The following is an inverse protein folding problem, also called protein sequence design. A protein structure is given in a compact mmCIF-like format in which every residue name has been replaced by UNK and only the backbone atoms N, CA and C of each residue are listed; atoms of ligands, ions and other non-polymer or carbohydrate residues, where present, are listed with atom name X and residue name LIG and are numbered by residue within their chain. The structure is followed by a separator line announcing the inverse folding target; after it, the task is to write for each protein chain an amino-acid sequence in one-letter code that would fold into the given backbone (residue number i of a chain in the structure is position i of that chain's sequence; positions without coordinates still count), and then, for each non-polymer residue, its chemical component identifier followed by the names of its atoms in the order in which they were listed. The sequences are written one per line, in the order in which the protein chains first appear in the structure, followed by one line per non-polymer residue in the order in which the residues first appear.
data_IF_062160567242
#
_entry.id   IF_062160567242
#
_cell.length_a   1.000
_cell.length_b   1.000
_cell.length_c   1.000
_cell.angle_alpha   90.00
_cell.angle_beta   90.00
_cell.angle_gamma   90.00
#
_symmetry.space_group_name_H-M   'P 1'
#
loop_
_entity.id
_entity.type
_entity.pdbx_description
1 polymer ?
#
# COMPACT_ATOMS: atom_id res chain seq x y z
N UNK A 1 14.22 -16.09 27.13
CA UNK A 1 13.56 -15.48 26.45
C UNK A 1 12.84 -16.13 25.53
N UNK A 2 11.83 -16.16 25.46
CA UNK A 2 11.44 -17.21 24.18
C UNK A 2 11.98 -16.53 22.82
N UNK A 3 12.75 -17.12 21.86
CA UNK A 3 13.43 -17.41 20.46
C UNK A 3 12.16 -16.61 20.09
N UNK A 4 12.44 -15.36 19.73
CA UNK A 4 11.24 -14.92 18.51
C UNK A 4 11.71 -15.53 17.20
N UNK A 5 10.38 -16.55 17.35
CA UNK A 5 10.36 -17.03 16.03
C UNK A 5 10.08 -16.18 14.57
N UNK A 6 10.90 -16.60 13.92
CA UNK A 6 10.67 -15.65 12.34
C UNK A 6 9.81 -15.87 12.00
N UNK A 7 8.40 -15.14 11.26
CA UNK A 7 7.82 -15.41 10.36
C UNK A 7 8.09 -15.78 8.94
N UNK A 8 7.56 -16.51 8.60
CA UNK A 8 8.04 -17.31 7.41
C UNK A 8 7.00 -17.28 6.19
N UNK A 9 5.20 -16.90 6.64
CA UNK A 9 4.27 -17.01 6.06
C UNK A 9 4.16 -15.88 4.89
N UNK A 10 4.05 -16.74 3.51
CA UNK A 10 3.88 -15.89 2.34
C UNK A 10 2.77 -15.77 2.08
N UNK A 11 1.73 -16.77 2.06
CA UNK A 11 0.31 -17.05 2.18
C UNK A 11 -0.58 -16.48 2.54
N UNK A 12 -1.32 -16.11 2.63
CA UNK A 12 -2.50 -15.38 3.13
C UNK A 12 -3.14 -16.35 4.55
N UNK A 13 -3.21 -18.00 3.62
CA UNK A 13 -3.39 -19.06 4.33
C UNK A 13 -2.94 -18.78 5.96
N UNK A 14 -1.51 -18.91 5.29
CA UNK A 14 -0.32 -18.94 6.17
C UNK A 14 -0.15 -17.98 7.38
N UNK A 15 -0.44 -16.76 6.92
CA UNK A 15 -0.62 -15.89 7.78
C UNK A 15 -2.18 -15.82 8.51
N UNK A 16 -3.03 -16.16 8.34
CA UNK A 16 -4.35 -17.01 9.30
C UNK A 16 -3.74 -17.47 9.94
N UNK A 17 -3.02 -18.64 9.59
CA UNK A 17 -2.38 -19.77 10.52
C UNK A 17 -1.76 -19.07 12.07
N UNK A 18 -0.75 -18.62 11.44
CA UNK A 18 0.31 -17.49 12.26
C UNK A 18 -0.55 -16.62 12.99
N UNK A 19 -1.47 -16.06 12.77
CA UNK A 19 -2.39 -15.29 13.67
C UNK A 19 -3.00 -15.86 14.68
N UNK A 20 -4.05 -16.87 13.97
CA UNK A 20 -4.26 -18.35 15.15
C UNK A 20 -3.36 -18.69 16.05
N UNK A 21 -2.01 -19.05 15.72
CA UNK A 21 -1.01 -19.83 16.57
C UNK A 21 -0.66 -18.52 17.99
N UNK A 22 -0.68 -17.58 17.33
CA UNK A 22 -0.60 -16.27 18.03
C UNK A 22 -1.23 -15.47 19.08
N UNK A 23 -2.69 -14.98 18.82
CA UNK A 23 -3.21 -14.69 19.27
C UNK A 23 -4.81 -15.60 20.10
N UNK A 24 -4.52 -16.99 19.49
CA UNK A 24 -5.43 -17.92 19.70
C UNK A 24 -7.20 -17.64 19.06
N UNK A 25 -7.43 -19.02 18.83
CA UNK A 25 -8.55 -19.30 17.84
C UNK A 25 -9.76 -18.43 18.76
N UNK A 26 -10.42 -17.88 19.65
CA UNK A 26 -11.69 -17.06 20.43
C UNK A 26 -11.51 -15.59 20.14
N UNK A 27 -9.78 -15.37 20.16
CA UNK A 27 -9.24 -13.68 19.67
C UNK A 27 -9.95 -13.68 18.11
N UNK A 28 -9.34 -14.81 17.45
CA UNK A 28 -10.13 -14.50 16.15
C UNK A 28 -11.51 -14.39 16.14
N UNK A 29 -12.11 -14.91 16.60
CA UNK A 29 -13.84 -15.14 16.52
C UNK A 29 -14.19 -13.89 16.70
N UNK A 30 -13.57 -13.29 17.73
CA UNK A 30 -14.26 -11.72 18.35
C UNK A 30 -13.54 -10.72 17.35
N UNK A 31 -12.73 -10.87 16.55
CA UNK A 31 -12.09 -10.08 15.54
C UNK A 31 -13.10 -9.84 14.20
N UNK A 32 -13.12 -11.37 13.86
CA UNK A 32 -14.02 -11.06 12.60
C UNK A 32 -15.67 -11.31 12.51
N UNK A 33 -15.78 -12.01 13.93
CA UNK A 33 -16.98 -12.05 14.39
C UNK A 33 -17.66 -13.14 13.47
N UNK A 34 -17.16 -14.08 13.21
CA UNK A 34 -17.36 -15.26 13.25
C UNK A 34 -17.37 -16.81 14.22
N UNK A 35 -17.89 -17.69 13.94
CA UNK A 35 -17.84 -19.11 14.55
C UNK A 35 -16.12 -19.66 14.36
N UNK A 36 -16.52 -20.73 15.03
CA UNK A 36 -14.77 -21.58 15.06
C UNK A 36 -14.73 -22.26 13.75
N UNK A 37 -15.44 -23.00 13.14
CA UNK A 37 -15.46 -23.81 11.86
C UNK A 37 -15.12 -22.60 10.70
N UNK A 38 -15.46 -21.56 10.56
CA UNK A 38 -15.20 -20.37 9.55
C UNK A 38 -13.57 -20.04 9.71
N UNK A 39 -13.24 -19.60 11.46
CA UNK A 39 -12.37 -19.27 11.11
C UNK A 39 -10.83 -20.58 10.75
N UNK A 40 -11.25 -21.80 11.32
CA UNK A 40 -10.77 -22.90 10.39
C UNK A 40 -10.29 -22.80 9.01
N UNK A 41 -11.84 -22.47 8.35
CA UNK A 41 -11.74 -22.81 7.03
C UNK A 41 -10.39 -21.28 6.49
N UNK A 42 -10.61 -20.34 6.90
CA UNK A 42 -9.63 -19.27 6.99
C UNK A 42 -8.11 -19.70 6.78
N UNK A 43 -8.12 -20.62 7.82
CA UNK A 43 -6.51 -21.51 8.07
C UNK A 43 -6.31 -22.21 6.69
N UNK A 44 -6.93 -22.43 5.92
CA UNK A 44 -6.72 -24.17 5.72
C UNK A 44 -6.56 -23.43 4.10
N UNK A 45 -5.29 -24.24 4.09
CA UNK A 45 -4.10 -24.23 2.27
C UNK A 45 -5.56 -24.55 1.36
N UNK A 46 -5.81 -23.99 -0.02
CA UNK A 46 -6.24 -23.48 -0.72
C UNK A 46 -6.45 -25.30 -1.45
N UNK A 47 -5.42 -25.75 -1.39
CA UNK A 47 -5.30 -27.60 -1.76
C UNK A 47 -6.61 -28.36 -1.35
N UNK A 48 -7.21 -27.66 -0.10
CA UNK A 48 -8.20 -28.49 0.92
C UNK A 48 -9.84 -27.74 0.50
N UNK A 49 -10.56 -28.98 0.17
CA UNK A 49 -12.05 -28.82 -0.27
C UNK A 49 -12.90 -27.83 0.55
N UNK A 50 -12.77 -27.78 2.35
CA UNK A 50 -12.99 -26.47 2.69
C UNK A 50 -12.59 -25.21 3.07
N UNK A 51 -11.33 -25.04 1.75
CA UNK A 51 -10.96 -23.53 1.98
C UNK A 51 -11.85 -22.80 1.65
N UNK A 52 -11.50 -21.47 2.31
CA UNK A 52 -12.69 -20.09 1.90
C UNK A 52 -11.81 -18.87 1.99
N UNK A 53 -12.05 -17.82 0.92
CA UNK A 53 -11.51 -16.57 0.84
C UNK A 53 -11.44 -16.43 2.54
N UNK A 54 -10.20 -15.71 3.13
CA UNK A 54 -9.89 -15.69 4.25
C UNK A 54 -9.81 -14.18 4.20
N UNK A 55 -10.14 -12.99 5.52
CA UNK A 55 -9.94 -11.77 5.11
C UNK A 55 -8.87 -11.46 4.20
N UNK A 56 -7.77 -11.71 4.63
CA UNK A 56 -7.01 -10.85 3.79
C UNK A 56 -7.17 -11.13 1.93
N UNK A 57 -7.55 -12.27 1.70
CA UNK A 57 -7.74 -12.38 0.57
C UNK A 57 -9.15 -11.50 -0.17
N UNK A 58 -9.95 -11.21 0.59
CA UNK A 58 -11.23 -10.59 0.50
C UNK A 58 -10.53 -8.95 0.39
N UNK A 59 -9.61 -8.48 1.32
CA UNK A 59 -8.99 -6.94 1.36
C UNK A 59 -8.32 -6.96 0.02
N UNK A 60 -7.36 -8.26 -0.43
CA UNK A 60 -6.48 -8.09 -1.93
C UNK A 60 -7.84 -7.74 -2.74
N UNK A 61 -8.70 -8.78 -3.13
CA UNK A 61 -9.68 -8.72 -3.86
C UNK A 61 -10.88 -7.30 -4.35
N UNK A 62 -11.27 -6.70 -2.88
CA UNK A 62 -11.36 -5.36 -3.07
C UNK A 62 -10.34 -4.37 -3.28
N UNK A 63 -8.82 -4.59 -3.07
CA UNK A 63 -8.27 -3.63 -3.79
C UNK A 63 -8.19 -3.44 -4.92
N UNK A 64 -8.19 -4.79 -5.38
CA UNK A 64 -7.96 -4.81 -6.82
C UNK A 64 -9.08 -4.32 -7.73
N UNK A 65 -10.54 -4.30 -7.13
CA UNK A 65 -11.18 -3.94 -7.90
C UNK A 65 -11.43 -2.41 -7.96
N UNK A 66 -11.25 -1.92 -6.73
CA UNK A 66 -11.12 0.09 -6.34
C UNK A 66 -9.64 0.58 -7.33
N UNK A 67 -8.70 -0.45 -7.72
CA UNK A 67 -7.32 0.04 -8.41
C UNK A 67 -7.82 -0.04 -10.09
N UNK A 68 -8.38 -1.15 -9.91
CA UNK A 68 -9.02 -1.43 -11.83
C UNK A 68 -10.46 -0.01 -12.10
N UNK A 69 -11.16 0.67 -11.08
CA UNK A 69 -11.77 1.14 -11.11
C UNK A 69 -11.08 2.85 -11.11
N UNK A 70 -10.29 2.89 -10.96
CA UNK A 70 -8.98 4.32 -11.15
C UNK A 70 -8.81 4.61 -9.81
N UNK A 71 -9.68 4.17 -8.67
CA UNK A 71 -9.49 4.51 -6.87
C UNK A 71 -7.98 4.26 -6.13
N UNK A 72 -6.76 4.23 -7.37
CA UNK A 72 -5.83 3.77 -6.78
C UNK A 72 -5.12 4.98 -5.25
N UNK A 73 -5.67 6.36 -5.64
CA UNK A 73 -4.99 6.91 -3.95
C UNK A 73 -6.03 6.47 -2.88
N UNK A 74 -7.14 5.78 -3.05
CA UNK A 74 -7.84 5.14 -2.13
C UNK A 74 -7.36 3.94 -1.28
N UNK A 75 -6.72 3.21 -2.48
CA UNK A 75 -6.00 1.60 -2.16
C UNK A 75 -4.70 1.84 -1.26
N UNK A 76 -3.90 2.83 -2.01
CA UNK A 76 -2.45 3.40 -1.11
C UNK A 76 -3.40 3.76 0.53
N UNK A 77 -4.11 5.01 0.56
CA UNK A 77 -4.58 5.26 1.59
C UNK A 77 -4.87 3.99 2.72
N UNK A 78 -5.56 3.24 2.24
CA UNK A 78 -6.08 1.86 3.12
C UNK A 78 -4.76 1.64 3.28
N UNK A 79 -3.69 0.85 2.20
CA UNK A 79 -2.39 0.22 2.91
C UNK A 79 -1.51 1.00 3.83
N UNK A 80 -1.62 2.45 3.65
CA UNK A 80 -0.67 2.98 4.76
C UNK A 80 -1.63 2.92 6.00
N UNK A 81 -2.95 3.20 5.71
CA UNK A 81 -3.52 3.19 7.57
C UNK A 81 -3.07 1.65 8.12
N UNK A 82 -2.91 0.26 7.17
CA UNK A 82 -2.59 -0.82 7.68
C UNK A 82 -1.39 -0.81 8.04
N UNK A 83 -0.99 -0.50 7.37
CA UNK A 83 0.75 -0.24 7.78
C UNK A 83 1.82 0.41 8.72
N UNK A 84 0.66 1.30 9.75
CA UNK A 84 0.76 2.18 10.39
C UNK A 84 1.05 1.70 11.84
N UNK A 85 0.52 0.39 11.80
CA UNK A 85 0.59 -0.40 13.40
C UNK A 85 2.25 -1.31 13.52
N UNK A 86 2.74 -0.64 12.46
CA UNK A 86 4.24 -1.41 12.51
C UNK A 86 5.17 0.05 12.26
N UNK A 87 4.49 1.54 11.76
CA UNK A 87 5.14 2.27 11.78
C UNK A 87 5.71 2.41 10.32
N UNK A 88 5.51 2.12 9.21
CA UNK A 88 6.09 1.83 8.11
C UNK A 88 4.74 2.49 6.95
N UNK A 89 5.32 2.67 5.78
CA UNK A 89 4.11 3.30 4.44
C UNK A 89 4.61 2.36 3.28
N UNK A 90 3.71 2.39 2.38
CA UNK A 90 4.01 1.81 1.16
C UNK A 90 4.76 2.47 0.44
N UNK A 91 5.78 1.95 -0.38
CA UNK A 91 6.43 2.98 -1.24
C UNK A 91 6.26 2.49 -2.78
N UNK A 92 6.34 2.77 -3.80
CA UNK A 92 6.22 2.42 -5.40
C UNK A 92 7.36 1.73 -5.53
N UNK A 93 7.30 0.39 -6.08
CA UNK A 93 8.09 -0.34 -6.58
C UNK A 93 8.69 -0.72 -7.77
N UNK A 94 8.21 0.65 -8.49
CA UNK A 94 8.94 1.19 -10.11
C UNK A 94 9.09 2.26 -9.79
N UNK A 95 10.82 2.41 -11.00
CA UNK A 95 11.14 3.56 -10.99
C UNK A 95 10.08 4.49 -11.47
N UNK A 96 10.66 5.88 -11.09
CA UNK A 96 9.82 7.30 -11.39
C UNK A 96 9.90 7.50 -12.43
N UNK A 97 8.94 7.03 -13.41
CA UNK A 97 8.84 7.16 -15.13
C UNK A 97 8.38 8.21 -15.58
N UNK A 98 9.13 9.52 -16.27
CA UNK A 98 8.36 10.71 -16.94
C UNK A 98 7.47 10.39 -17.60
N UNK A 99 6.51 11.06 -17.56
CA UNK A 99 4.97 10.98 -18.35
C UNK A 99 5.03 12.04 -19.28
N UNK A 100 5.57 12.90 -19.10
CA UNK A 100 5.79 14.48 -20.58
C UNK A 100 7.10 13.87 -21.56
N UNK A 101 6.59 14.87 -22.46
CA UNK A 101 7.60 14.73 -23.41
C UNK A 101 8.67 15.50 -23.39
N UNK A 102 8.62 16.36 -22.49
CA UNK A 102 10.01 17.35 -22.18
C UNK A 102 10.36 17.51 -20.62
N UNK A 103 11.51 18.10 -20.67
CA UNK A 103 12.02 18.13 -19.19
C UNK A 103 11.25 19.48 -18.34
N UNK A 104 10.94 20.25 -19.25
CA UNK A 104 9.73 21.49 -19.47
C UNK A 104 8.86 21.43 -19.32
N UNK A 105 8.06 20.50 -19.87
CA UNK A 105 6.64 20.06 -18.92
C UNK A 105 6.54 19.38 -17.60
N UNK A 106 7.84 18.49 -17.48
CA UNK A 106 7.97 17.69 -16.20
C UNK A 106 8.38 19.11 -14.90
N UNK A 107 8.72 19.85 -15.37
CA UNK A 107 9.09 21.09 -14.09
C UNK A 107 7.75 21.62 -13.70
N UNK A 108 6.95 22.09 -15.06
CA UNK A 108 5.19 22.64 -14.99
C UNK A 108 4.72 21.97 -13.74
N UNK A 109 4.63 20.52 -14.09
CA UNK A 109 3.79 19.85 -13.89
C UNK A 109 4.12 19.27 -11.88
N UNK A 110 5.46 20.04 -11.42
CA UNK A 110 6.10 19.83 -10.13
C UNK A 110 4.94 21.15 -9.45
N UNK A 111 4.55 22.09 -9.72
CA UNK A 111 3.95 23.53 -9.72
C UNK A 111 2.72 23.17 -8.74
N UNK A 112 1.51 22.48 -9.81
CA UNK A 112 0.10 22.22 -9.07
C UNK A 112 -0.05 21.46 -7.67
N UNK A 113 1.14 20.32 -7.52
CA UNK A 113 1.11 19.67 -6.68
C UNK A 113 1.78 20.23 -5.21
N UNK A 114 3.05 21.00 -5.28
CA UNK A 114 3.27 22.22 -5.06
C UNK A 114 2.79 23.04 -4.29
N UNK A 115 1.59 23.40 -4.70
CA UNK A 115 0.78 24.40 -4.66
C UNK A 115 -0.84 23.89 -3.54
N UNK A 116 -0.78 22.57 -3.71
CA UNK A 116 -1.91 21.63 -3.19
C UNK A 116 -1.59 21.51 -1.39
N UNK A 117 0.10 21.17 -1.61
CA UNK A 117 0.64 20.46 -0.34
C UNK A 117 0.44 21.83 0.30
N UNK A 118 1.01 23.45 -0.04
CA UNK A 118 0.94 24.62 0.80
C UNK A 118 -0.81 24.81 1.32
N UNK A 119 -1.59 24.61 0.81
CA UNK A 119 -2.73 25.02 0.66
C UNK A 119 -3.50 23.94 1.52
N UNK A 120 -3.31 22.86 1.38
CA UNK A 120 -3.30 21.71 3.05
C UNK A 120 -2.92 22.50 3.84
N UNK A 121 -1.40 22.49 4.43
CA UNK A 121 -0.69 22.81 5.04
C UNK A 121 -1.52 24.03 5.62
N UNK A 122 -1.94 25.27 4.91
CA UNK A 122 -2.67 26.74 5.42
C UNK A 122 -4.01 26.04 5.95
N UNK A 123 -5.05 25.14 5.69
CA UNK A 123 -6.26 25.18 6.24
C UNK A 123 -6.19 24.35 7.64
N UNK A 124 -4.97 23.68 8.07
CA UNK A 124 -4.66 22.74 8.71
C UNK A 124 -5.89 21.59 8.46
N UNK A 125 -5.07 21.54 7.05
CA UNK A 125 -5.54 19.48 6.73
C UNK A 125 -5.22 18.32 7.64
N UNK A 126 -5.99 17.63 8.06
CA UNK A 126 -5.27 16.23 8.72
C UNK A 126 -3.72 16.24 8.42
N UNK A 127 -2.98 15.41 9.08
CA UNK A 127 -1.81 15.50 9.00
C UNK A 127 -1.61 14.39 7.95
N UNK A 128 -2.22 13.15 8.05
CA UNK A 128 -2.46 12.40 6.98
C UNK A 128 -3.01 12.48 5.77
N UNK A 129 -3.26 13.46 5.62
CA UNK A 129 -3.64 14.10 3.95
C UNK A 129 -2.16 14.98 3.57
N UNK A 130 -2.18 16.06 4.69
CA UNK A 130 -0.86 16.66 3.90
C UNK A 130 0.29 15.93 3.98
N UNK A 131 0.46 14.60 4.61
CA UNK A 131 1.79 13.68 4.40
C UNK A 131 1.51 13.26 2.89
N UNK A 132 0.26 12.49 2.77
CA UNK A 132 0.20 11.80 1.35
C UNK A 132 -0.09 12.80 -0.07
N UNK A 133 -0.25 14.25 0.18
CA UNK A 133 0.02 15.24 -0.64
C UNK A 133 1.81 15.52 -0.92
N UNK A 134 2.27 15.51 0.48
CA UNK A 134 3.75 15.64 0.12
C UNK A 134 4.37 14.35 -0.72
N UNK A 135 3.87 13.05 -0.80
CA UNK A 135 4.56 12.40 -1.13
C UNK A 135 4.26 12.25 -2.64
N UNK A 136 3.26 13.02 -3.24
CA UNK A 136 3.06 12.54 -4.20
C UNK A 136 3.40 13.82 -5.27
N UNK A 137 3.85 15.26 -4.08
CA UNK A 137 5.28 16.34 -4.34
C UNK A 137 6.01 15.91 -4.84
N UNK A 138 6.58 14.87 -4.36
CA UNK A 138 8.05 14.45 -3.99
C UNK A 138 8.02 13.53 -5.71
N UNK A 139 7.05 12.53 -5.54
CA UNK A 139 7.12 11.86 -6.70
C UNK A 139 7.01 12.58 -8.44
N UNK A 140 6.18 13.84 -8.23
CA UNK A 140 6.31 14.62 -9.58
C UNK A 140 7.95 15.12 -9.52
N UNK A 141 8.57 14.92 -8.53
CA UNK A 141 9.69 16.11 -8.37
C UNK A 141 10.87 14.67 -8.98
N UNK A 142 10.64 13.71 -8.45
CA UNK A 142 11.53 12.52 -8.92
C UNK A 142 11.55 11.87 -10.37
N UNK A 143 10.31 12.30 -10.96
CA UNK A 143 9.96 11.95 -12.22
C UNK A 143 10.45 13.18 -13.15
N UNK A 144 10.48 14.43 -12.89
CA UNK A 144 11.50 15.51 -13.64
C UNK A 144 12.80 15.29 -13.10
N UNK A 145 13.37 14.75 -12.18
CA UNK A 145 14.66 14.66 -12.12
C UNK A 145 14.76 12.97 -12.98
N UNK A 146 14.45 12.05 -12.63
CA UNK A 146 14.70 11.17 -14.09
C UNK A 146 14.70 11.55 -15.65
N UNK A 147 13.72 12.76 -16.12
CA UNK A 147 13.39 13.35 -17.08
C UNK A 147 14.27 13.98 -17.68
N UNK A 148 15.33 14.65 -16.58
CA UNK A 148 16.26 15.47 -16.73
C UNK A 148 17.77 14.57 -17.01
N UNK A 149 17.65 13.58 -16.11
CA UNK A 149 18.85 12.25 -16.47
C UNK A 149 19.05 11.95 -17.67
N UNK A 150 17.49 11.28 -17.87
CA UNK A 150 17.96 10.43 -19.59
C UNK A 150 17.94 12.04 -20.69
N UNK A 151 17.37 13.02 -20.95
CA UNK A 151 18.14 14.28 -21.36
C UNK A 151 19.59 14.61 -21.21
N UNK A 152 19.89 14.14 -20.64
CA UNK A 152 21.75 14.57 -20.37
C UNK A 152 22.29 13.27 -20.96
N UNK A 153 21.74 12.02 -21.06
CA UNK A 153 22.69 10.59 -21.46
C UNK A 153 22.41 10.80 -22.99
N UNK A 154 20.88 11.62 -23.40
CA UNK A 154 20.77 11.68 -24.91
C UNK A 154 21.79 12.54 -25.98
N UNK A 155 21.93 13.57 -24.96
CA UNK A 155 22.92 14.41 -25.47
C UNK A 155 24.36 14.23 -25.64
N UNK A 156 24.83 13.45 -24.80
CA UNK A 156 26.11 12.54 -24.73
C UNK A 156 26.24 11.93 -25.76
N UNK A 157 25.95 12.16 -26.99
CA UNK A 157 25.69 11.10 -28.43
C UNK A 157 25.98 12.18 -29.84
#
# INVERSE_FOLDING_TARGET
MKSKKQNTATHTWEMMQCARESLGQTCLQKIFSRGQTQINRYCSTPIHEDHQRNPFDRLHLLFTELEQAGERELVIAALNHLANTVGCRTQETTEFVPDKMTVAEECLDDYPEKVELDRLITINASPEIVRRQGEQTCREIMETVTSYEQHCTKQDY
#
